data_IF_573803756896
#
_entry.id   IF_573803756896
#
_cell.length_a   1.000
_cell.length_b   1.000
_cell.length_c   1.000
_cell.angle_alpha   90.00
_cell.angle_beta   90.00
_cell.angle_gamma   90.00
#
_symmetry.space_group_name_H-M   'P 1'
#
loop_
_entity.id
_entity.type
_entity.pdbx_description
1 polymer ?
#
# COMPACT_ATOMS: atom_id res chain seq x y z
N UNK A 1 -44.99 12.57 6.97
CA UNK A 1 -43.76 12.03 7.66
C UNK A 1 -42.43 12.85 7.50
N UNK A 2 -41.86 13.53 6.52
CA UNK A 2 -40.75 14.09 6.61
C UNK A 2 -40.85 15.45 7.35
N UNK A 3 -42.01 15.92 6.65
CA UNK A 3 -42.44 17.66 6.92
C UNK A 3 -43.07 18.22 8.17
N UNK A 4 -43.50 16.89 9.13
CA UNK A 4 -44.50 17.41 10.11
C UNK A 4 -45.30 18.29 9.98
N UNK A 5 -46.08 18.03 8.87
CA UNK A 5 -47.07 19.26 8.97
C UNK A 5 -46.75 20.86 9.00
N UNK A 6 -45.23 20.78 9.25
CA UNK A 6 -44.87 22.49 9.26
C UNK A 6 -44.30 22.32 7.79
N UNK A 7 -44.65 23.14 6.63
CA UNK A 7 -44.17 23.77 5.47
C UNK A 7 -42.87 24.75 5.44
N UNK A 8 -42.42 24.77 6.71
CA UNK A 8 -41.65 25.93 6.48
C UNK A 8 -40.25 24.79 6.72
N UNK A 9 -40.50 24.11 7.71
CA UNK A 9 -39.30 23.09 8.04
C UNK A 9 -39.06 21.34 6.86
N UNK A 10 -40.27 21.76 5.87
CA UNK A 10 -40.22 21.13 4.46
C UNK A 10 -39.24 21.93 3.43
N UNK A 11 -39.88 23.34 3.24
CA UNK A 11 -39.21 24.41 2.13
C UNK A 11 -37.60 24.39 2.86
N UNK A 12 -37.16 24.58 4.09
CA UNK A 12 -35.37 24.28 4.71
C UNK A 12 -34.74 23.15 3.93
N UNK A 13 -35.31 22.19 4.58
CA UNK A 13 -34.71 20.79 4.33
C UNK A 13 -34.37 20.55 2.85
N UNK A 14 -35.72 21.02 2.12
CA UNK A 14 -35.64 20.44 0.77
C UNK A 14 -34.61 21.88 -0.39
N UNK A 15 -34.52 22.84 0.28
CA UNK A 15 -33.47 24.26 0.01
C UNK A 15 -32.01 23.57 0.07
N UNK A 16 -32.01 22.71 1.38
CA UNK A 16 -30.44 22.39 1.68
C UNK A 16 -30.13 20.87 0.66
N UNK A 17 -31.16 20.32 0.66
CA UNK A 17 -30.91 19.38 -0.61
C UNK A 17 -30.54 19.47 -1.65
N UNK A 18 -31.64 20.83 -2.39
CA UNK A 18 -31.09 21.41 -3.33
C UNK A 18 -29.74 21.78 -3.51
N UNK A 19 -29.51 22.64 -2.58
CA UNK A 19 -28.00 23.07 -2.35
C UNK A 19 -27.12 22.01 -2.09
N UNK A 20 -26.91 21.32 -1.68
CA UNK A 20 -25.66 20.35 -1.73
C UNK A 20 -26.04 19.61 -3.12
N UNK A 21 -27.12 18.91 -3.30
CA UNK A 21 -26.91 18.18 -5.02
C UNK A 21 -26.40 19.46 -6.02
N UNK A 22 -26.61 20.35 -5.72
CA UNK A 22 -26.28 21.89 -7.00
C UNK A 22 -24.90 22.05 -6.29
N UNK A 23 -24.52 22.65 -5.44
CA UNK A 23 -23.46 23.35 -5.20
C UNK A 23 -22.33 22.12 -5.23
N UNK A 24 -22.47 21.29 -4.31
CA UNK A 24 -21.71 20.52 -3.73
C UNK A 24 -21.46 19.11 -4.72
N UNK A 25 -22.51 18.15 -5.09
CA UNK A 25 -21.81 17.11 -5.76
C UNK A 25 -22.00 17.66 -7.38
N UNK A 26 -23.11 18.70 -7.81
CA UNK A 26 -23.01 18.60 -9.39
C UNK A 26 -21.89 19.49 -9.40
N UNK A 27 -21.32 20.46 -8.91
CA UNK A 27 -20.38 21.80 -9.40
C UNK A 27 -19.48 20.82 -8.75
N UNK A 28 -19.15 20.30 -7.86
CA UNK A 28 -17.88 19.44 -7.37
C UNK A 28 -17.51 18.44 -8.22
N UNK A 29 -18.39 17.84 -8.63
CA UNK A 29 -18.17 16.17 -10.06
C UNK A 29 -17.81 17.15 -11.35
N UNK A 30 -18.44 18.29 -11.63
CA UNK A 30 -18.00 18.77 -12.49
C UNK A 30 -16.61 19.41 -12.88
N UNK A 31 -16.39 20.22 -12.05
CA UNK A 31 -14.71 20.28 -12.24
C UNK A 31 -13.76 19.56 -11.95
N UNK A 32 -14.13 18.20 -11.03
CA UNK A 32 -13.65 17.33 -11.25
C UNK A 32 -13.30 16.82 -12.42
N UNK A 33 -14.23 16.70 -12.98
CA UNK A 33 -14.36 15.76 -14.43
C UNK A 33 -13.97 16.58 -15.79
N UNK A 34 -13.96 18.43 -15.07
CA UNK A 34 -13.01 18.53 -16.33
C UNK A 34 -11.86 18.68 -16.51
N UNK A 35 -11.31 18.85 -15.20
CA UNK A 35 -10.22 18.92 -14.72
C UNK A 35 -9.44 17.56 -15.26
N UNK A 36 -10.04 16.92 -14.68
CA UNK A 36 -9.31 15.08 -15.06
C UNK A 36 -9.15 14.63 -16.47
N UNK A 37 -10.60 15.04 -17.32
CA UNK A 37 -10.59 15.10 -18.55
C UNK A 37 -9.69 15.83 -19.56
N UNK A 38 -9.33 17.23 -18.88
CA UNK A 38 -8.35 17.87 -19.43
C UNK A 38 -6.63 17.21 -19.42
N UNK A 39 -6.15 16.81 -17.95
CA UNK A 39 -5.17 16.45 -18.14
C UNK A 39 -5.27 14.92 -18.81
N UNK A 40 -6.30 13.99 -18.77
CA UNK A 40 -5.89 12.97 -19.76
C UNK A 40 -5.99 13.38 -20.97
N UNK A 41 -6.82 14.22 -21.34
CA UNK A 41 -6.56 14.23 -23.36
C UNK A 41 -5.63 14.88 -23.54
N UNK A 42 -5.05 16.02 -22.73
CA UNK A 42 -3.64 16.68 -22.68
C UNK A 42 -2.20 15.64 -22.95
N UNK A 43 -2.65 14.46 -21.68
CA UNK A 43 -1.30 13.88 -22.13
C UNK A 43 -1.53 12.50 -22.93
N UNK A 44 -2.71 12.58 -23.63
CA UNK A 44 -2.82 11.41 -25.00
C UNK A 44 -1.73 11.30 -25.93
N UNK A 45 -1.34 13.04 -26.23
CA UNK A 45 -0.06 12.80 -27.48
C UNK A 45 1.14 12.07 -27.05
N UNK A 46 1.20 12.61 -25.43
CA UNK A 46 2.67 11.38 -24.74
C UNK A 46 2.52 9.96 -24.69
N UNK A 47 1.44 9.83 -24.34
CA UNK A 47 0.56 7.75 -24.37
C UNK A 47 0.87 7.31 -25.74
N UNK A 48 0.25 7.83 -26.65
CA UNK A 48 0.63 7.51 -28.07
C UNK A 48 1.77 7.75 -28.71
N UNK A 49 3.00 8.67 -28.22
CA UNK A 49 4.55 8.24 -28.46
C UNK A 49 5.21 7.61 -28.43
N UNK A 50 4.87 7.17 -27.01
CA UNK A 50 5.33 6.61 -26.45
C UNK A 50 4.86 4.71 -26.95
N UNK A 51 4.02 4.59 -26.96
CA UNK A 51 3.50 3.66 -28.01
C UNK A 51 4.45 3.28 -29.16
N UNK A 52 4.70 4.46 -30.00
CA UNK A 52 5.18 4.90 -31.29
C UNK A 52 6.82 4.03 -30.88
N UNK A 53 7.03 4.74 -29.76
CA UNK A 53 8.64 4.75 -29.19
C UNK A 53 9.11 3.19 -28.80
N UNK A 54 8.16 2.82 -28.13
CA UNK A 54 7.86 1.16 -27.85
C UNK A 54 8.29 0.17 -29.16
N UNK A 55 7.35 0.62 -29.85
CA UNK A 55 6.95 -0.26 -30.86
C UNK A 55 8.44 -0.51 -31.72
N UNK A 56 8.64 1.14 -32.48
CA UNK A 56 9.96 0.88 -33.07
C UNK A 56 11.10 0.57 -32.32
N UNK A 57 10.98 0.59 -30.87
CA UNK A 57 11.92 -0.19 -30.09
C UNK A 57 12.05 -1.56 -30.05
N UNK A 58 11.13 -1.97 -30.67
CA UNK A 58 10.52 -3.64 -30.79
C UNK A 58 10.32 -4.49 -29.52
N UNK A 59 9.83 -3.11 -28.49
CA UNK A 59 9.13 -4.14 -27.20
C UNK A 59 8.13 -4.64 -27.14
N UNK A 60 7.08 -3.96 -28.42
CA UNK A 60 5.88 -4.29 -28.57
C UNK A 60 5.53 -4.97 -30.05
N UNK A 61 4.60 -5.55 -30.38
CA UNK A 61 4.07 -6.56 -31.62
C UNK A 61 3.04 -4.72 -31.97
N UNK A 62 2.80 -4.77 -33.32
CA UNK A 62 1.73 -4.00 -33.94
C UNK A 62 0.53 -4.16 -33.45
N UNK A 63 0.12 -5.80 -33.45
CA UNK A 63 -1.35 -6.06 -32.37
C UNK A 63 -1.09 -5.38 -31.25
N UNK A 64 -0.03 -5.51 -30.28
CA UNK A 64 -0.34 -4.89 -28.73
C UNK A 64 -0.32 -3.14 -29.01
N UNK A 65 0.21 -2.17 -29.91
CA UNK A 65 0.61 -1.48 -30.33
C UNK A 65 -0.72 -0.85 -30.71
N UNK A 66 -1.57 -1.68 -31.67
CA UNK A 66 -3.04 -1.19 -32.13
C UNK A 66 -4.01 -1.46 -30.82
N UNK A 67 -3.88 -2.16 -30.10
CA UNK A 67 -4.89 -2.67 -28.92
C UNK A 67 -4.31 -1.67 -27.63
N UNK A 68 -3.29 -0.85 -27.60
CA UNK A 68 -3.06 0.23 -26.67
C UNK A 68 -3.89 1.26 -27.37
N UNK A 69 -3.20 1.51 -28.44
CA UNK A 69 -4.03 2.67 -29.18
C UNK A 69 -5.50 2.98 -29.03
N UNK A 70 -5.97 1.65 -29.58
CA UNK A 70 -7.73 1.92 -29.12
C UNK A 70 -7.97 1.51 -27.77
N UNK A 71 -7.25 1.53 -26.54
CA UNK A 71 -7.85 1.75 -25.14
C UNK A 71 -7.54 3.31 -24.72
N UNK A 72 -6.79 4.29 -25.56
CA UNK A 72 -6.46 5.38 -25.62
C UNK A 72 -7.47 5.81 -25.91
N UNK A 73 -7.89 5.52 -27.07
CA UNK A 73 -8.94 6.26 -28.20
C UNK A 73 -10.72 5.63 -27.33
N UNK A 74 -10.83 4.76 -26.82
CA UNK A 74 -11.83 4.53 -25.61
C UNK A 74 -11.98 6.21 -24.19
N UNK A 75 -10.43 5.79 -24.01
CA UNK A 75 -10.38 6.51 -22.67
C UNK A 75 -10.58 8.06 -22.58
N UNK A 76 -9.92 8.46 -24.31
CA UNK A 76 -10.56 9.68 -24.87
C UNK A 76 -12.37 10.05 -24.99
N UNK A 77 -12.90 9.26 -25.42
CA UNK A 77 -14.26 9.51 -25.71
C UNK A 77 -14.87 9.01 -24.09
N UNK A 78 -14.46 8.56 -22.83
CA UNK A 78 -15.00 8.34 -22.30
C UNK A 78 -14.90 9.60 -21.20
N UNK A 79 -13.83 10.19 -21.75
CA UNK A 79 -13.73 11.60 -20.89
C UNK A 79 -14.08 12.92 -21.38
N UNK A 80 -14.41 12.52 -22.68
CA UNK A 80 -15.15 13.56 -23.40
C UNK A 80 -16.53 13.56 -23.49
N UNK A 81 -17.18 11.89 -23.54
CA UNK A 81 -18.60 11.44 -23.07
C UNK A 81 -19.25 12.07 -21.72
N UNK A 82 -18.05 12.55 -20.65
CA UNK A 82 -17.95 13.11 -19.32
C UNK A 82 -18.39 14.21 -18.92
N UNK A 83 -17.68 15.15 -19.76
CA UNK A 83 -17.92 16.81 -19.92
C UNK A 83 -19.34 16.80 -20.75
N UNK A 84 -19.55 16.05 -21.50
CA UNK A 84 -20.81 16.35 -21.87
C UNK A 84 -22.13 15.90 -20.80
N UNK A 85 -21.75 15.01 -20.29
CA UNK A 85 -22.35 14.05 -19.20
C UNK A 85 -23.06 15.26 -17.94
N UNK A 86 -21.52 15.87 -17.75
CA UNK A 86 -21.52 16.66 -16.45
C UNK A 86 -22.14 17.80 -16.99
N UNK A 87 -22.46 18.49 -17.88
CA UNK A 87 -23.27 19.64 -17.81
C UNK A 87 -25.11 19.26 -17.87
N UNK A 88 -25.20 17.84 -18.78
CA UNK A 88 -26.64 17.31 -18.56
C UNK A 88 -26.94 17.52 -17.36
N UNK A 89 -26.08 17.25 -16.77
CA UNK A 89 -26.77 17.32 -15.14
C UNK A 89 -26.57 18.50 -14.11
N UNK A 90 -26.04 19.41 -14.49
CA UNK A 90 -26.03 20.74 -14.16
C UNK A 90 -27.58 21.22 -14.79
N UNK A 91 -28.03 21.05 -16.31
CA UNK A 91 -29.11 21.16 -16.69
C UNK A 91 -30.22 20.90 -16.11
N UNK A 92 -30.29 19.93 -15.43
CA UNK A 92 -30.91 18.91 -14.78
C UNK A 92 -31.42 19.65 -13.64
N UNK A 93 -30.55 20.29 -12.69
CA UNK A 93 -30.45 21.04 -10.96
C UNK A 93 -31.40 22.15 -11.67
N UNK A 94 -31.04 22.80 -12.56
CA UNK A 94 -31.70 23.91 -13.04
C UNK A 94 -33.31 23.67 -13.39
N UNK A 95 -33.20 22.82 -14.16
CA UNK A 95 -34.86 22.56 -14.47
C UNK A 95 -35.53 21.85 -13.29
N UNK A 96 -34.92 21.37 -12.29
CA UNK A 96 -35.76 21.23 -10.92
C UNK A 96 -35.80 22.70 -10.24
N UNK A 97 -35.13 23.72 -9.74
CA UNK A 97 -35.18 25.00 -9.89
C UNK A 97 -36.63 25.53 -10.20
N UNK A 98 -36.63 25.53 -11.27
CA UNK A 98 -37.40 25.82 -12.28
C UNK A 98 -39.26 25.45 -12.24
N UNK A 99 -38.91 24.31 -12.12
CA UNK A 99 -40.28 23.61 -11.81
C UNK A 99 -41.03 24.02 -10.57
N UNK A 100 -39.63 24.09 -9.31
CA UNK A 100 -40.30 24.06 -8.17
C UNK A 100 -41.04 25.53 -8.09
N UNK A 101 -40.43 26.72 -8.90
CA UNK A 101 -41.07 28.16 -8.88
C UNK A 101 -42.45 28.28 -9.20
N UNK A 102 -42.65 27.66 -10.69
CA UNK A 102 -44.08 27.16 -11.64
C UNK A 102 -45.08 26.29 -10.75
N UNK A 103 -44.47 25.21 -9.94
CA UNK A 103 -45.25 24.66 -8.87
C UNK A 103 -46.18 25.20 -7.99
N UNK A 104 -45.32 26.23 -7.35
CA UNK A 104 -45.38 27.43 -6.19
C UNK A 104 -46.36 28.15 -6.44
N UNK A 105 -45.93 28.93 -8.07
CA UNK A 105 -46.94 30.23 -8.52
C UNK A 105 -47.90 29.79 -9.33
N UNK A 106 -47.63 28.54 -10.02
CA UNK A 106 -49.38 27.98 -10.84
C UNK A 106 -50.20 27.41 -9.58
N UNK A 107 -49.47 26.53 -8.79
CA UNK A 107 -50.45 26.64 -7.66
C UNK A 107 -51.20 27.30 -6.84
N UNK A 108 -50.18 28.08 -6.59
CA UNK A 108 -51.01 29.33 -5.63
C UNK A 108 -52.40 30.12 -6.71
N UNK A 109 -52.11 30.20 -7.99
CA UNK A 109 -52.92 30.44 -8.62
C UNK A 109 -54.03 29.74 -9.14
N UNK A 110 -53.73 28.98 -9.24
CA UNK A 110 -54.95 27.84 -9.21
C UNK A 110 -55.62 28.02 -8.29
N UNK A 111 -55.17 27.64 -6.97
CA UNK A 111 -55.45 27.48 -5.35
C UNK A 111 -56.50 28.61 -5.31
N UNK A 112 -56.10 29.80 -5.57
CA UNK A 112 -56.57 31.38 -5.01
C UNK A 112 -58.01 31.56 -6.21
N UNK A 113 -57.78 31.37 -7.56
CA UNK A 113 -58.61 32.26 -8.83
C UNK A 113 -59.32 30.82 -8.99
N UNK A 114 -59.37 29.46 -9.67
CA UNK A 114 -59.78 28.71 -9.49
C UNK A 114 -60.57 27.73 -8.67
N UNK A 115 -59.67 27.53 -7.29
CA UNK A 115 -60.58 26.67 -6.01
C UNK A 115 -61.18 27.45 -5.50
N UNK A 116 -61.12 29.05 -5.17
CA UNK A 116 -61.66 30.06 -4.28
C UNK A 116 -60.89 29.78 -3.22
N UNK A 117 -59.90 29.35 -2.70
CA UNK A 117 -58.92 29.42 -1.69
C UNK A 117 -58.58 30.34 -1.24
N UNK A 118 -58.57 30.07 0.05
CA UNK A 118 -57.76 31.67 0.56
C UNK A 118 -56.46 31.79 0.24
N UNK A 119 -55.58 32.60 0.25
CA UNK A 119 -54.16 32.90 0.22
C UNK A 119 -53.17 32.04 0.50
N UNK A 120 -53.78 32.30 2.05
CA UNK A 120 -53.08 31.93 2.86
C UNK A 120 -53.10 29.91 3.30
N UNK A 121 -53.86 29.53 2.99
CA UNK A 121 -54.49 28.20 2.54
C UNK A 121 -54.01 27.34 1.42
N UNK A 122 -54.12 28.48 -0.22
CA UNK A 122 -53.37 28.09 -0.93
C UNK A 122 -51.91 27.61 -0.97
N UNK A 123 -50.95 28.99 -0.23
CA UNK A 123 -50.01 28.82 -0.60
C UNK A 123 -49.14 27.82 0.67
N UNK A 124 -49.78 27.48 1.55
CA UNK A 124 -49.32 26.09 2.69
C UNK A 124 -49.92 24.75 1.80
N UNK A 125 -51.04 24.64 1.35
CA UNK A 125 -51.44 23.26 0.61
C UNK A 125 -50.23 23.27 -0.70
N UNK A 126 -50.33 24.08 -1.88
CA UNK A 126 -49.65 24.06 -2.77
C UNK A 126 -47.90 24.06 -2.62
N UNK A 127 -47.62 24.68 -1.46
CA UNK A 127 -46.27 25.15 -1.39
C UNK A 127 -45.64 23.37 -0.47
N UNK A 128 -46.52 22.60 0.73
CA UNK A 128 -45.96 21.35 0.92
C UNK A 128 -46.55 20.58 -0.07
N UNK A 129 -47.48 20.24 -0.81
CA UNK A 129 -47.29 19.44 -2.25
C UNK A 129 -46.08 19.54 -3.15
N UNK A 130 -45.78 20.63 -3.45
CA UNK A 130 -44.48 21.27 -4.14
C UNK A 130 -43.29 20.80 -3.54
N UNK A 131 -43.05 20.80 -1.97
CA UNK A 131 -41.94 20.42 -1.10
C UNK A 131 -41.56 19.01 -1.14
N UNK A 132 -43.43 18.29 -1.25
CA UNK A 132 -43.48 16.72 -1.31
C UNK A 132 -42.78 16.05 -2.54
N UNK A 133 -43.02 16.66 -3.15
CA UNK A 133 -42.81 15.92 -4.61
C UNK A 133 -41.43 16.36 -5.25
N UNK A 134 -40.90 17.43 -4.83
CA UNK A 134 -39.21 17.95 -4.70
C UNK A 134 -38.85 17.01 -3.87
N UNK A 135 -38.82 16.21 -2.91
CA UNK A 135 -38.21 15.69 -1.80
C UNK A 135 -38.22 14.04 -2.17
N UNK A 136 -39.44 13.82 -3.37
CA UNK A 136 -39.62 12.31 -3.77
C UNK A 136 -39.05 12.25 -5.04
N UNK A 137 -38.42 13.55 -6.10
CA UNK A 137 -37.58 13.64 -7.04
C UNK A 137 -36.53 13.75 -6.44
N UNK A 138 -35.64 14.31 -5.14
CA UNK A 138 -34.30 14.29 -5.12
C UNK A 138 -34.00 13.09 -4.85
N UNK A 139 -34.53 12.23 -4.33
CA UNK A 139 -33.95 10.98 -3.96
C UNK A 139 -33.18 10.34 -5.14
N UNK A 140 -34.01 10.11 -6.38
CA UNK A 140 -33.19 9.50 -7.48
C UNK A 140 -32.04 10.11 -7.99
N UNK A 141 -32.45 11.68 -7.97
CA UNK A 141 -31.08 12.90 -8.57
C UNK A 141 -30.06 12.63 -7.75
N UNK A 142 -30.35 12.24 -6.32
CA UNK A 142 -28.99 12.20 -5.82
C UNK A 142 -27.84 10.75 -5.93
N UNK A 143 -28.97 9.78 -5.86
CA UNK A 143 -28.18 8.85 -6.38
C UNK A 143 -27.54 8.92 -7.50
N UNK A 144 -28.32 9.18 -8.74
CA UNK A 144 -27.69 9.30 -9.86
C UNK A 144 -26.11 9.89 -10.01
N UNK A 145 -26.54 11.40 -8.87
CA UNK A 145 -25.35 12.11 -9.10
C UNK A 145 -24.21 11.83 -8.47
N UNK A 146 -24.61 11.20 -7.14
CA UNK A 146 -23.31 10.46 -6.83
C UNK A 146 -22.84 9.36 -7.40
N UNK A 147 -23.82 8.72 -8.15
CA UNK A 147 -23.18 7.60 -8.73
C UNK A 147 -22.31 7.78 -9.76
N UNK A 148 -22.62 9.02 -10.32
CA UNK A 148 -21.58 9.55 -11.19
C UNK A 148 -20.34 9.97 -10.96
N UNK A 149 -20.27 10.89 -9.73
CA UNK A 149 -19.13 11.05 -9.46
C UNK A 149 -18.52 10.43 -8.63
N UNK A 150 -18.99 9.26 -8.36
CA UNK A 150 -17.85 7.82 -7.80
C UNK A 150 -17.81 7.20 -9.46
N UNK A 151 -18.10 7.55 -10.15
CA UNK A 151 -17.53 7.12 -11.73
C UNK A 151 -16.28 7.55 -12.17
N UNK A 152 -16.83 8.93 -11.88
CA UNK A 152 -15.52 10.43 -12.11
C UNK A 152 -14.05 10.40 -11.69
N UNK A 153 -14.48 9.67 -10.09
CA UNK A 153 -13.52 9.74 -9.49
C UNK A 153 -12.35 8.69 -9.30
N UNK A 154 -13.00 7.91 -9.92
CA UNK A 154 -11.97 6.56 -10.27
C UNK A 154 -11.60 5.84 -11.11
N UNK A 155 -11.58 7.03 -12.63
CA UNK A 155 -11.02 6.94 -13.46
C UNK A 155 -9.52 6.35 -13.55
N UNK A 156 -8.68 6.02 -12.81
CA UNK A 156 -7.45 5.94 -12.85
C UNK A 156 -6.74 4.51 -12.11
N UNK A 157 -8.29 3.24 -11.43
CA UNK A 157 -7.89 2.46 -11.19
C UNK A 157 -8.13 0.95 -12.09
N UNK A 158 -6.99 -0.01 -12.49
CA UNK A 158 -7.27 -1.18 -13.10
C UNK A 158 -8.37 -1.97 -12.83
N UNK A 159 -9.20 -2.66 -13.17
CA UNK A 159 -10.24 -3.34 -12.82
C UNK A 159 -11.71 -3.25 -13.19
N UNK A 160 -12.63 -4.28 -12.71
CA UNK A 160 -14.36 -3.41 -13.37
C UNK A 160 -14.33 -2.45 -11.64
N UNK A 161 -15.61 -1.37 -11.96
CA UNK A 161 -16.01 -1.12 -11.07
C UNK A 161 -16.80 -1.30 -9.91
N UNK A 162 -17.20 -3.13 -10.60
CA UNK A 162 -18.03 -3.46 -9.32
C UNK A 162 -16.70 -4.62 -8.62
N UNK A 163 -15.68 -4.59 -9.06
CA UNK A 163 -14.71 -6.15 -8.42
C UNK A 163 -14.42 -5.16 -7.06
N UNK A 164 -14.07 -3.40 -7.54
CA UNK A 164 -13.36 -2.73 -6.75
C UNK A 164 -14.32 -2.58 -5.51
N UNK A 165 -15.69 -1.54 -6.13
CA UNK A 165 -16.22 -1.49 -5.41
C UNK A 165 -16.91 -2.43 -3.97
N UNK A 166 -17.11 -3.67 -4.77
CA UNK A 166 -17.11 -4.77 -3.83
C UNK A 166 -15.96 -4.81 -2.91
N UNK A 167 -14.55 -5.13 -3.37
CA UNK A 167 -13.47 -5.19 -2.70
C UNK A 167 -13.54 -4.08 -1.39
N UNK A 168 -13.78 -2.96 -1.70
CA UNK A 168 -13.53 -1.75 -0.90
C UNK A 168 -15.02 -1.52 0.25
N UNK A 169 -16.12 -1.96 -0.20
CA UNK A 169 -16.95 -2.22 0.96
C UNK A 169 -16.65 -3.29 1.91
N UNK A 170 -16.03 -4.50 1.76
CA UNK A 170 -15.34 -5.50 2.38
C UNK A 170 -14.16 -4.96 3.32
N UNK A 171 -13.61 -4.14 3.02
CA UNK A 171 -12.37 -3.85 3.58
C UNK A 171 -12.48 -3.26 4.60
N UNK A 172 -13.38 -2.54 5.31
CA UNK A 172 -13.49 -1.61 6.26
C UNK A 172 -14.19 -1.93 7.17
N UNK A 173 -14.40 -3.19 7.54
CA UNK A 173 -15.27 -3.87 8.65
C UNK A 173 -15.61 -2.75 9.71
N UNK A 174 -14.67 -1.72 10.56
CA UNK A 174 -14.65 -0.98 11.61
C UNK A 174 -15.66 0.19 10.71
N UNK A 175 -15.35 0.59 9.70
CA UNK A 175 -16.39 1.62 9.28
C UNK A 175 -17.76 1.02 9.12
N UNK A 176 -18.46 0.35 8.49
CA UNK A 176 -19.10 -0.27 8.54
C UNK A 176 -20.06 -0.48 9.90
N UNK A 177 -19.38 -1.50 10.91
CA UNK A 177 -19.57 -1.34 12.12
C UNK A 177 -19.98 0.06 12.91
N UNK A 178 -19.06 0.87 12.67
CA UNK A 178 -19.71 2.61 12.99
C UNK A 178 -20.94 2.72 12.32
N UNK A 179 -20.69 2.72 11.30
CA UNK A 179 -22.23 2.86 10.38
C UNK A 179 -23.51 2.25 11.22
N UNK A 180 -23.55 0.79 11.55
CA UNK A 180 -24.23 0.29 11.68
C UNK A 180 -24.79 0.58 13.20
N UNK A 181 -23.67 0.77 14.23
CA UNK A 181 -23.82 1.95 15.29
C UNK A 181 -25.07 3.19 15.10
N UNK A 182 -24.34 3.68 14.25
CA UNK A 182 -25.35 5.15 14.35
C UNK A 182 -26.46 4.70 13.60
N UNK A 183 -27.16 3.84 12.58
CA UNK A 183 -27.84 3.03 12.38
C UNK A 183 -29.04 2.44 13.81
N UNK A 184 -28.97 2.39 14.26
CA UNK A 184 -29.57 1.92 15.48
C UNK A 184 -29.93 2.92 16.58
N UNK A 185 -28.74 4.10 16.55
CA UNK A 185 -28.95 5.35 17.47
C UNK A 185 -30.40 6.16 16.42
N UNK A 186 -30.15 6.24 15.58
CA UNK A 186 -30.59 6.83 14.82
C UNK A 186 -32.38 6.01 14.41
N UNK A 187 -32.28 4.56 14.63
CA UNK A 187 -33.64 3.79 14.31
C UNK A 187 -34.21 4.09 16.25
N UNK A 188 -33.96 4.44 17.07
CA UNK A 188 -34.60 4.44 18.70
C UNK A 188 -34.48 5.86 18.92
N UNK A 189 -34.53 6.90 17.59
CA UNK A 189 -34.93 8.11 17.94
C UNK A 189 -36.17 8.34 17.69
N UNK A 190 -36.96 8.71 18.79
CA UNK A 190 -38.79 9.20 18.35
C UNK A 190 -38.74 10.34 17.40
N UNK A 191 -39.71 9.30 16.28
CA UNK A 191 -40.22 10.11 15.11
C UNK A 191 -39.66 9.67 14.07
N UNK A 192 -38.80 8.46 13.66
CA UNK A 192 -37.92 8.25 12.61
C UNK A 192 -38.60 6.52 12.62
N UNK A 193 -38.67 6.23 10.98
CA UNK A 193 -39.14 4.93 11.15
C UNK A 193 -38.15 4.01 11.69
N UNK A 194 -38.43 3.44 12.76
CA UNK A 194 -37.81 2.74 13.31
C UNK A 194 -37.41 1.41 12.62
N UNK A 195 -38.36 0.54 11.93
CA UNK A 195 -38.20 -0.40 11.37
C UNK A 195 -37.23 -0.73 9.74
N UNK A 196 -37.46 0.72 9.03
CA UNK A 196 -36.32 0.78 7.76
C UNK A 196 -34.70 0.77 8.60
N UNK A 197 -34.64 1.19 10.21
CA UNK A 197 -33.16 1.79 10.32
C UNK A 197 -32.84 0.51 10.96
N UNK A 198 -33.59 -0.38 11.71
CA UNK A 198 -32.90 -1.39 12.06
C UNK A 198 -33.06 -2.35 10.95
N UNK A 199 -33.28 -2.36 9.88
CA UNK A 199 -33.13 -3.81 9.11
C UNK A 199 -31.79 -3.06 8.57
N UNK A 200 -31.60 -2.27 8.02
CA UNK A 200 -30.11 -1.49 7.87
C UNK A 200 -29.23 -1.34 8.53
N UNK A 201 -29.43 -1.82 10.03
CA UNK A 201 -28.59 -1.88 10.62
C UNK A 201 -28.10 -2.81 10.63
N UNK A 202 -28.88 -4.23 10.78
CA UNK A 202 -28.35 -5.18 10.86
C UNK A 202 -28.21 -5.72 9.09
N UNK A 203 -27.97 -5.64 8.50
CA UNK A 203 -27.75 -5.66 7.28
C UNK A 203 -26.06 -5.49 6.95
N UNK A 204 -25.85 -3.98 7.44
CA UNK A 204 -24.57 -3.21 7.49
C UNK A 204 -23.63 -4.35 8.51
N UNK A 205 -24.33 -4.40 9.86
CA UNK A 205 -23.60 -5.37 11.17
C UNK A 205 -23.14 -6.46 10.66
N UNK A 206 -24.18 -7.18 9.95
CA UNK A 206 -24.08 -8.81 9.51
C UNK A 206 -22.94 -8.42 8.11
N UNK A 207 -23.12 -7.78 7.59
CA UNK A 207 -21.53 -8.02 6.63
C UNK A 207 -20.13 -7.10 7.26
N UNK A 208 -20.63 -6.03 8.05
CA UNK A 208 -19.07 -6.18 9.01
C UNK A 208 -18.83 -7.81 9.63
N UNK A 209 -19.72 -8.22 10.46
CA UNK A 209 -19.56 -9.41 10.96
C UNK A 209 -18.46 -10.57 9.65
N UNK A 210 -19.15 -10.30 8.61
CA UNK A 210 -18.73 -11.52 7.87
C UNK A 210 -17.39 -10.94 7.28
N UNK A 211 -17.63 -9.44 6.87
CA UNK A 211 -16.42 -9.35 6.13
C UNK A 211 -14.95 -9.05 7.27
N UNK A 212 -15.33 -9.21 8.25
CA UNK A 212 -14.01 -9.46 9.70
C UNK A 212 -13.68 -11.00 10.10
N UNK A 213 -14.77 -11.43 9.47
CA UNK A 213 -14.26 -12.98 9.12
C UNK A 213 -13.18 -13.84 8.15
N UNK A 214 -13.24 -12.64 6.94
CA UNK A 214 -12.69 -13.35 5.65
C UNK A 214 -11.56 -12.46 6.26
N UNK A 215 -11.46 -11.53 7.30
CA UNK A 215 -10.01 -10.78 7.27
C UNK A 215 -9.26 -11.66 7.93
N UNK A 216 -9.91 -12.07 8.88
CA UNK A 216 -9.25 -13.33 10.00
C UNK A 216 -8.84 -14.83 9.65
N UNK A 217 -9.36 -15.14 8.49
CA UNK A 217 -9.38 -16.47 7.70
C UNK A 217 -8.25 -16.41 6.86
N UNK A 218 -8.31 -15.27 5.78
CA UNK A 218 -6.79 -14.87 5.21
C UNK A 218 -5.76 -14.84 5.89
N UNK A 219 -5.70 -13.76 6.88
CA UNK A 219 -4.60 -13.97 7.88
C UNK A 219 -4.21 -15.41 8.79
N UNK A 220 -4.99 -16.07 8.93
CA UNK A 220 -4.97 -17.23 9.57
C UNK A 220 -4.20 -18.40 8.54
N UNK A 221 -4.80 -18.09 7.16
CA UNK A 221 -4.50 -19.05 5.98
C UNK A 221 -3.21 -18.88 5.39
N UNK A 222 -3.29 -17.47 5.54
CA UNK A 222 -1.80 -16.86 5.29
C UNK A 222 -0.63 -17.35 6.64
N UNK A 223 -0.73 -17.35 7.82
CA UNK A 223 0.03 -18.03 8.99
C UNK A 223 0.18 -19.27 8.50
N UNK A 224 -1.09 -20.44 8.06
CA UNK A 224 -1.10 -21.74 7.61
C UNK A 224 0.17 -21.97 6.91
N UNK A 225 -0.18 -20.94 5.58
CA UNK A 225 0.81 -21.24 4.26
C UNK A 225 2.46 -20.89 4.90
N UNK A 226 2.16 -19.96 5.67
CA UNK A 226 3.91 -19.65 5.98
C UNK A 226 4.32 -20.79 6.58
N UNK A 227 3.19 -21.47 7.63
CA UNK A 227 3.64 -22.67 8.58
C UNK A 227 4.15 -24.04 7.55
N UNK A 228 2.96 -24.08 6.74
CA UNK A 228 3.21 -25.08 5.62
C UNK A 228 4.50 -24.98 5.02
N UNK A 229 4.91 -23.90 4.53
CA UNK A 229 6.01 -23.73 3.67
C UNK A 229 7.53 -24.02 4.98
N UNK A 230 7.27 -23.27 5.61
CA UNK A 230 8.06 -23.68 6.84
C UNK A 230 8.24 -25.20 7.35
N UNK A 231 7.36 -25.95 7.45
CA UNK A 231 7.21 -27.30 7.16
C UNK A 231 7.81 -28.02 6.08
N UNK A 232 7.65 -27.83 5.21
CA UNK A 232 7.76 -28.69 4.21
C UNK A 232 9.47 -28.47 3.59
N UNK A 233 9.85 -27.18 4.47
CA UNK A 233 11.68 -26.65 4.22
C UNK A 233 12.37 -27.80 5.33
N UNK A 234 11.70 -29.13 4.58
CA UNK A 234 13.05 -30.20 5.18
C UNK A 234 13.35 -30.65 4.03
N UNK A 235 14.79 -30.58 3.60
CA UNK A 235 15.24 -30.52 2.47
C UNK A 235 15.32 -32.01 2.12
N UNK A 236 14.13 -32.31 1.14
CA UNK A 236 14.76 -34.20 0.78
C UNK A 236 15.56 -33.78 -1.16
N UNK A 237 16.78 -33.74 -0.71
CA UNK A 237 17.56 -33.44 -2.01
C UNK A 237 17.27 -34.17 -3.30
N UNK A 238 16.63 -33.52 -3.84
CA UNK A 238 16.52 -33.87 -5.36
C UNK A 238 17.62 -33.48 -6.32
N UNK A 239 18.56 -34.39 -6.62
CA UNK A 239 19.46 -33.95 -7.91
C UNK A 239 18.75 -33.79 -8.99
N UNK A 240 18.46 -32.10 -9.60
CA UNK A 240 18.93 -32.00 -11.27
C UNK A 240 19.52 -30.20 -10.85
N UNK A 241 20.64 -29.70 -11.11
CA UNK A 241 20.78 -28.38 -12.20
C UNK A 241 20.09 -26.82 -11.49
N UNK A 242 20.45 -26.93 -10.11
CA UNK A 242 19.59 -25.83 -9.66
C UNK A 242 21.72 -24.77 -9.74
N UNK A 243 21.78 -24.13 -10.31
CA UNK A 243 22.51 -23.25 -9.90
C UNK A 243 22.07 -22.42 -8.89
N UNK A 244 22.84 -23.21 -7.50
CA UNK A 244 22.31 -21.95 -6.38
C UNK A 244 22.56 -20.23 -6.46
N UNK A 245 21.35 -19.69 -6.22
CA UNK A 245 21.88 -18.02 -6.30
C UNK A 245 22.84 -17.79 -5.94
N UNK A 246 23.92 -17.16 -6.36
CA UNK A 246 25.33 -16.54 -6.08
C UNK A 246 25.26 -15.62 -4.82
N UNK A 247 26.01 -16.15 -3.83
CA UNK A 247 25.81 -14.82 -2.67
C UNK A 247 26.48 -13.76 -2.72
N UNK A 248 25.64 -13.06 -2.34
CA UNK A 248 26.21 -11.31 -2.25
C UNK A 248 27.59 -11.21 -1.48
N UNK A 249 27.69 -11.75 -0.34
CA UNK A 249 28.86 -11.60 0.24
C UNK A 249 29.04 -13.08 1.18
N UNK A 250 29.98 -13.66 1.05
CA UNK A 250 30.18 -15.20 1.55
C UNK A 250 31.24 -15.40 1.95
N UNK A 251 31.52 -16.16 3.22
CA UNK A 251 32.99 -16.13 3.98
C UNK A 251 32.88 -17.80 3.72
N UNK A 252 33.78 -18.71 3.55
CA UNK A 252 34.33 -19.77 3.22
C UNK A 252 35.81 -19.80 3.92
N UNK A 253 35.48 -21.46 4.47
CA UNK A 253 36.25 -21.41 6.00
C UNK A 253 37.08 -22.65 5.42
N UNK A 254 38.39 -22.86 5.76
CA UNK A 254 38.73 -24.58 5.83
C UNK A 254 37.87 -25.66 7.10
N UNK A 255 38.03 -26.85 7.45
CA UNK A 255 37.75 -27.43 8.34
C UNK A 255 38.20 -27.14 9.61
N UNK A 256 39.32 -26.65 9.85
CA UNK A 256 39.90 -26.71 11.17
C UNK A 256 39.18 -25.33 11.71
N UNK A 257 38.39 -24.14 11.02
CA UNK A 257 37.65 -23.03 11.78
C UNK A 257 36.66 -23.21 11.61
N UNK A 258 35.92 -24.12 11.74
CA UNK A 258 34.34 -24.68 11.59
C UNK A 258 33.72 -24.20 13.22
N UNK A 259 34.72 -24.74 14.52
CA UNK A 259 34.49 -24.37 15.85
C UNK A 259 34.47 -23.21 15.84
N UNK A 260 35.32 -22.07 15.73
CA UNK A 260 34.82 -20.70 15.86
C UNK A 260 33.88 -20.31 15.00
N UNK A 261 32.73 -20.78 14.32
CA UNK A 261 31.52 -20.26 13.65
C UNK A 261 30.44 -21.45 14.20
N UNK A 262 30.59 -22.13 15.00
CA UNK A 262 29.75 -22.98 15.56
C UNK A 262 28.99 -22.32 16.69
N UNK A 263 28.11 -22.28 16.93
CA UNK A 263 27.67 -21.48 18.27
C UNK A 263 27.26 -22.54 19.45
N UNK A 264 27.29 -24.22 19.60
CA UNK A 264 27.16 -25.18 20.20
C UNK A 264 28.58 -24.86 20.83
N UNK A 265 29.57 -24.61 20.11
CA UNK A 265 30.84 -25.01 20.34
C UNK A 265 31.80 -23.39 21.05
N UNK A 266 30.98 -22.85 21.03
CA UNK A 266 31.23 -21.33 21.93
C UNK A 266 32.02 -20.60 20.87
N UNK A 267 31.99 -20.51 19.27
CA UNK A 267 32.14 -19.66 18.32
C UNK A 267 32.18 -18.35 18.54
N UNK A 268 32.65 -17.43 18.66
CA UNK A 268 32.36 -16.25 18.74
C UNK A 268 32.20 -15.28 17.42
N UNK A 269 32.48 -15.99 16.14
CA UNK A 269 32.68 -15.43 14.63
C UNK A 269 31.30 -14.53 14.69
N UNK A 270 30.41 -15.67 14.95
CA UNK A 270 29.12 -15.27 14.05
C UNK A 270 28.73 -13.53 14.68
N UNK A 271 28.98 -13.63 16.23
CA UNK A 271 28.35 -12.33 17.08
C UNK A 271 29.43 -11.30 16.73
N UNK A 272 30.46 -11.32 16.37
CA UNK A 272 31.32 -10.21 15.73
C UNK A 272 31.27 -9.83 14.77
N UNK A 273 30.93 -10.57 13.42
CA UNK A 273 30.19 -10.13 12.27
C UNK A 273 29.13 -9.60 12.46
N UNK A 274 28.02 -10.04 13.50
CA UNK A 274 26.28 -8.87 13.41
C UNK A 274 27.23 -7.85 14.03
N UNK A 275 27.99 -7.64 15.18
CA UNK A 275 28.35 -6.71 15.52
C UNK A 275 29.26 -5.73 14.80
N UNK A 276 29.91 -5.64 13.88
CA UNK A 276 30.66 -5.24 12.72
C UNK A 276 29.91 -4.71 11.49
N UNK A 277 28.50 -5.30 11.29
CA UNK A 277 27.67 -4.99 10.54
C UNK A 277 26.45 -3.94 11.21
N UNK A 278 26.26 -4.10 12.47
CA UNK A 278 25.74 -2.85 13.06
C UNK A 278 26.43 -1.75 13.05
N UNK A 279 27.97 -1.61 13.46
CA UNK A 279 28.53 -0.87 13.66
C UNK A 279 29.03 -0.04 12.27
N UNK A 280 29.43 -0.75 11.01
CA UNK A 280 29.07 -0.19 9.95
C UNK A 280 27.88 0.50 9.39
N UNK A 281 26.60 -0.03 9.59
CA UNK A 281 25.24 0.64 9.55
C UNK A 281 25.43 2.15 9.94
N UNK A 282 25.82 2.15 11.82
CA UNK A 282 25.56 2.93 11.88
C UNK A 282 26.91 4.42 12.09
N UNK A 283 27.76 3.67 11.35
CA UNK A 283 29.22 4.83 10.72
C UNK A 283 28.76 5.24 9.55
N UNK A 284 28.60 4.52 8.63
CA UNK A 284 28.37 4.90 7.29
C UNK A 284 26.90 4.59 6.78
N UNK A 285 25.76 4.73 7.28
CA UNK A 285 24.89 4.72 6.41
C UNK A 285 23.89 3.85 5.76
N UNK A 286 24.92 2.80 5.56
CA UNK A 286 24.20 1.75 4.58
C UNK A 286 24.54 0.19 5.55
N UNK A 287 23.51 -0.65 5.02
CA UNK A 287 23.67 -1.75 5.50
C UNK A 287 24.14 -3.22 4.79
N UNK A 288 25.27 -3.65 4.91
CA UNK A 288 26.14 -4.73 5.14
C UNK A 288 24.98 -5.93 4.64
N UNK A 289 24.78 -7.02 3.35
CA UNK A 289 23.84 -7.85 3.17
C UNK A 289 24.39 -9.04 4.30
N UNK A 290 23.39 -9.95 4.50
CA UNK A 290 23.91 -10.96 5.26
C UNK A 290 25.04 -11.81 4.83
N UNK A 291 26.25 -11.95 5.76
CA UNK A 291 27.25 -13.30 5.18
C UNK A 291 26.93 -14.29 5.62
N UNK A 292 27.19 -14.88 4.36
CA UNK A 292 26.96 -16.50 4.22
C UNK A 292 27.98 -16.90 4.59
N UNK A 293 28.15 -18.22 5.57
CA UNK A 293 29.42 -18.84 5.95
C UNK A 293 29.21 -19.72 5.27
N UNK A 294 30.24 -20.35 5.01
CA UNK A 294 30.08 -21.96 4.08
C UNK A 294 31.71 -22.86 4.64
N UNK A 295 31.54 -23.93 4.77
CA UNK A 295 32.70 -24.64 4.72
C UNK A 295 33.21 -25.33 3.46
N UNK A 296 34.57 -24.93 2.61
CA UNK A 296 35.17 -25.37 1.91
C UNK A 296 36.62 -26.09 2.14
N UNK A 297 35.97 -27.35 1.35
CA UNK A 297 37.12 -28.59 1.70
C UNK A 297 38.50 -28.56 0.91
N UNK A 298 37.97 -27.59 -0.05
CA UNK A 298 39.49 -27.60 -1.01
C UNK A 298 40.24 -26.29 -0.42
N UNK A 299 40.08 -25.38 1.01
CA UNK A 299 40.56 -24.60 1.73
C UNK A 299 41.98 -25.57 2.45
N UNK A 300 42.66 -24.61 2.63
CA UNK A 300 43.60 -25.42 4.15
C UNK A 300 42.94 -25.47 5.13
N UNK A 301 43.33 -26.04 5.89
CA UNK A 301 42.48 -26.37 7.33
C UNK A 301 42.47 -25.06 8.25
N UNK A 302 43.03 -24.61 8.12
CA UNK A 302 43.35 -23.04 8.80
C UNK A 302 43.15 -21.85 8.11
N UNK A 303 42.85 -22.14 6.78
CA UNK A 303 42.41 -20.74 5.92
C UNK A 303 40.82 -20.45 5.92
N UNK A 304 40.85 -19.08 5.36
CA UNK A 304 39.58 -18.39 5.51
C UNK A 304 39.71 -17.83 4.37
N UNK A 305 38.62 -17.14 3.58
CA UNK A 305 38.66 -16.41 2.39
C UNK A 305 37.10 -15.42 2.47
N UNK A 306 36.90 -14.69 2.25
CA UNK A 306 35.99 -13.99 1.80
C UNK A 306 35.61 -13.42 0.57
N UNK A 307 34.08 -13.69 -0.20
CA UNK A 307 33.97 -14.13 -1.15
C UNK A 307 32.85 -12.49 -1.53
N UNK A 308 33.13 -12.20 -2.65
CA UNK A 308 31.69 -11.28 -3.26
C UNK A 308 31.27 -11.74 -4.45
N UNK A 309 30.03 -12.03 -4.83
CA UNK A 309 29.34 -12.47 -5.67
C UNK A 309 30.57 -13.96 -6.51
N UNK A 310 30.99 -14.30 -5.70
CA UNK A 310 31.73 -15.78 -5.75
C UNK A 310 32.85 -15.31 -6.54
N UNK A 311 33.79 -14.24 -6.36
CA UNK A 311 35.34 -14.05 -6.28
C UNK A 311 35.43 -13.82 -5.13
N UNK A 312 37.07 -14.63 -4.65
CA UNK A 312 37.85 -14.37 -3.79
C UNK A 312 38.30 -12.63 -3.76
N UNK A 313 37.92 -11.79 -2.60
CA UNK A 313 38.47 -10.78 -2.66
C UNK A 313 39.49 -10.49 -1.24
N UNK A 314 39.51 -11.56 -0.52
CA UNK A 314 40.55 -11.59 0.52
C UNK A 314 40.70 -12.58 1.17
N UNK A 315 41.72 -13.45 1.66
CA UNK A 315 41.96 -14.49 1.79
C UNK A 315 43.59 -14.52 2.88
N UNK A 316 43.49 -15.12 4.20
CA UNK A 316 44.29 -15.58 5.00
C UNK A 316 44.19 -16.95 5.69
N UNK A 317 45.13 -16.80 6.45
CA UNK A 317 45.19 -17.99 7.23
C UNK A 317 45.26 -17.43 8.85
N UNK A 318 44.37 -18.39 9.48
CA UNK A 318 44.41 -18.10 11.24
C UNK A 318 44.40 -19.69 11.69
N UNK A 319 45.30 -19.40 12.80
CA UNK A 319 45.68 -20.55 13.75
C UNK A 319 45.33 -20.65 14.88
N UNK A 320 43.75 -21.86 15.27
CA UNK A 320 43.48 -21.86 15.87
C UNK A 320 44.18 -21.87 17.87
N UNK A 321 44.11 -21.77 19.11
CA UNK A 321 44.69 -21.70 19.67
C UNK A 321 45.96 -20.86 20.11
N UNK A 322 46.27 -19.57 18.97
CA UNK A 322 47.21 -19.06 19.41
C UNK A 322 46.72 -17.88 19.04
N UNK A 323 47.52 -17.09 19.45
CA UNK A 323 47.42 -15.47 19.76
C UNK A 323 48.40 -14.43 18.64
N UNK A 324 47.50 -13.73 18.17
CA UNK A 324 48.71 -12.77 16.55
C UNK A 324 48.95 -11.78 17.54
N UNK A 325 50.64 -11.76 17.67
CA UNK A 325 51.10 -10.64 18.36
C UNK A 325 51.64 -9.12 17.22
N UNK A 326 51.53 -8.38 17.25
CA UNK A 326 51.57 -7.43 16.21
C UNK A 326 52.92 -6.31 16.95
N UNK A 327 53.94 -6.48 16.06
CA UNK A 327 54.83 -5.40 16.64
C UNK A 327 54.39 -3.40 16.19
N UNK A 328 54.61 -2.46 16.98
CA UNK A 328 54.49 -1.71 16.90
C UNK A 328 55.73 -0.87 15.98
N UNK A 329 56.60 -1.61 16.10
CA UNK A 329 57.82 -1.17 15.27
C UNK A 329 58.56 -2.12 14.53
N UNK A 330 59.36 -1.82 13.32
CA UNK A 330 60.13 -2.63 12.20
C UNK A 330 60.72 -4.02 12.81
N UNK A 331 60.80 -4.19 13.95
CA UNK A 331 61.28 -4.74 14.80
C UNK A 331 60.79 -6.61 14.48
N UNK A 332 61.22 -7.32 13.58
CA UNK A 332 60.94 -8.42 12.79
C UNK A 332 60.38 -9.10 13.74
N UNK A 333 59.88 -9.32 14.98
CA UNK A 333 59.04 -10.15 16.02
C UNK A 333 59.93 -11.58 16.61
N UNK A 334 61.18 -11.35 16.33
CA UNK A 334 62.53 -12.16 16.56
C UNK A 334 62.00 -12.06 18.20
N UNK A 335 62.35 -11.82 18.97
CA UNK A 335 62.21 -12.03 20.64
C UNK A 335 61.04 -12.71 21.10
N UNK A 336 59.77 -12.63 20.39
CA UNK A 336 58.35 -13.43 20.86
C UNK A 336 59.24 -14.90 21.25
N UNK A 337 60.18 -15.54 20.08
CA UNK A 337 59.89 -17.22 19.78
C UNK A 337 58.54 -17.68 19.18
N UNK A 338 58.21 -17.44 18.06
CA UNK A 338 56.68 -17.66 17.52
C UNK A 338 56.61 -17.98 15.88
N UNK A 339 55.60 -18.11 15.47
CA UNK A 339 55.68 -18.21 14.10
C UNK A 339 55.25 -17.01 13.44
N UNK A 340 56.24 -16.63 12.59
CA UNK A 340 56.24 -15.52 11.95
C UNK A 340 54.78 -15.24 10.70
N UNK A 341 54.05 -13.88 10.78
CA UNK A 341 52.92 -14.10 9.93
C UNK A 341 52.78 -12.89 9.68
N UNK A 342 51.92 -12.36 8.59
CA UNK A 342 51.04 -10.82 7.94
C UNK A 342 49.89 -10.91 8.80
N UNK A 343 49.46 -9.43 9.37
CA UNK A 343 48.07 -9.62 9.81
C UNK A 343 47.80 -9.15 8.67
N UNK A 344 46.43 -9.52 8.67
CA UNK A 344 45.25 -9.18 7.19
C UNK A 344 44.61 -8.22 6.67
N UNK A 345 44.00 -7.16 8.13
CA UNK A 345 43.38 -6.14 6.98
C UNK A 345 44.26 -4.58 7.14
N UNK A 346 45.93 -4.63 7.69
CA UNK A 346 47.28 -3.58 7.05
C UNK A 346 47.98 -4.16 6.88
N UNK A 347 48.14 -5.52 6.73
CA UNK A 347 49.56 -5.99 6.07
C UNK A 347 50.88 -5.84 7.08
N UNK A 348 50.50 -5.43 8.42
CA UNK A 348 51.81 -5.33 9.41
C UNK A 348 52.63 -6.83 9.90
N UNK A 349 53.68 -6.97 10.14
CA UNK A 349 54.27 -7.76 10.13
C UNK A 349 53.99 -8.22 11.67
N UNK A 350 53.34 -9.58 12.46
CA UNK A 350 53.13 -9.98 13.12
C UNK A 350 53.92 -11.23 13.43
N UNK A 351 53.20 -12.10 15.05
CA UNK A 351 53.93 -13.26 15.16
C UNK A 351 52.62 -14.02 15.87
N UNK A 352 52.33 -15.78 15.71
CA UNK A 352 51.99 -16.13 16.19
C UNK A 352 52.85 -16.87 17.26
N UNK A 353 52.00 -16.45 18.93
CA UNK A 353 52.57 -16.98 20.03
C UNK A 353 51.43 -17.56 20.53
N UNK A 354 51.54 -18.60 21.58
CA UNK A 354 50.68 -19.54 22.34
C UNK A 354 50.11 -18.32 23.33
N UNK A 355 48.83 -18.39 23.83
CA UNK A 355 48.51 -17.67 24.45
C UNK A 355 48.91 -17.90 25.96
N UNK A 356 49.85 -18.76 26.68
CA UNK A 356 51.04 -18.65 27.25
C UNK A 356 51.58 -17.56 27.51
N UNK A 357 51.82 -16.71 26.48
CA UNK A 357 52.95 -15.96 26.33
C UNK A 357 52.42 -14.45 26.07
N UNK A 358 51.15 -14.39 26.14
CA UNK A 358 50.14 -13.04 26.21
C UNK A 358 50.91 -11.78 27.07
N UNK A 359 50.68 -12.38 28.54
CA UNK A 359 51.55 -11.15 29.29
C UNK A 359 53.05 -10.64 28.93
N UNK A 360 53.60 -11.85 28.49
CA UNK A 360 55.18 -11.00 27.87
C UNK A 360 55.51 -10.25 26.81
N UNK A 361 54.25 -10.64 26.04
CA UNK A 361 54.05 -9.86 24.24
C UNK A 361 54.03 -8.27 24.58
N UNK A 362 52.66 -8.55 25.70
CA UNK A 362 51.85 -7.51 26.16
C UNK A 362 53.28 -6.46 26.95
N UNK A 363 54.08 -7.03 27.94
CA UNK A 363 55.47 -6.39 28.24
C UNK A 363 55.94 -5.86 27.40
N UNK A 364 56.37 -6.73 26.55
CA UNK A 364 57.29 -5.82 24.86
C UNK A 364 56.77 -5.07 24.15
N UNK A 365 55.39 -4.26 24.63
CA UNK A 365 54.84 -3.40 23.97
C UNK A 365 54.31 -3.92 22.37
N UNK A 366 53.92 -5.22 22.10
CA UNK A 366 52.74 -5.41 21.28
C UNK A 366 51.68 -5.93 21.39
N UNK A 367 51.08 -5.44 20.38
CA UNK A 367 49.44 -5.66 20.01
C UNK A 367 48.86 -7.23 20.02
N UNK A 368 48.40 -7.75 20.87
CA UNK A 368 47.88 -9.24 21.01
C UNK A 368 46.30 -9.39 20.73
N UNK A 369 45.89 -10.05 19.86
CA UNK A 369 44.61 -10.29 19.44
C UNK A 369 44.31 -11.73 18.94
#
# INVERSE_FOLDING_TARGET
FVVGGNYVVGLIIFLILIVINFMVITKGAGRVAEVSARFTLDAMPGKQMSIDADMNAGLINETEARARRKTIELEADFYGAMDGASKFVRGDAIACIIILVINIVGGLIIGVLQHGMAPAAAATNYTLLTVGDGLVSQIPALIVSTAAGLVVTRATHEGTLSETMGAQLWVQPRAMAVAAAMLLVFGAMPGMPALPFLVLALMTGFSAWAANGTKKRKAQAEIDTKQKAIKAEKPKVEDSDLIAPLDLVSLEVGYGLIGLVDQEQKGDLLDRIRSLRRQLAQEWGFVIPPVHIRDNLDFKPTSYAFLIKGCIVASADLRQGHLMAMAADDNNGSELGGIPTTEPAFGLPAVWIPESKREQAQALGYTVV
#
